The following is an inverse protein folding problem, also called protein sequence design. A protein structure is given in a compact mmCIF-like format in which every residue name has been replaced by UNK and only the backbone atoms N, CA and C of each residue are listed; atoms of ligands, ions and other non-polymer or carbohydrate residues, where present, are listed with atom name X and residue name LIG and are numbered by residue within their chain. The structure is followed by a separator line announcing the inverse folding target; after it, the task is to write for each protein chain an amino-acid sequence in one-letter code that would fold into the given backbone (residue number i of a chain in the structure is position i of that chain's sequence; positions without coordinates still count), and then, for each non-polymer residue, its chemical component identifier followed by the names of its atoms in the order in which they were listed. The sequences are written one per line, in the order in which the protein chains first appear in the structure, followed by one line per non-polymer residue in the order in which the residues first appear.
data_IF_098689810015
#
_entry.id   IF_098689810015
#
_cell.length_a   1.000
_cell.length_b   1.000
_cell.length_c   1.000
_cell.angle_alpha   90.00
_cell.angle_beta   90.00
_cell.angle_gamma   90.00
#
_symmetry.space_group_name_H-M   'P 1'
#
loop_
_entity.id
_entity.type
_entity.pdbx_description
1 polymer ?
#
# COMPACT_ATOMS: atom_id res chain seq x y z
N UNK A 1 -16.59 19.26 17.92
CA UNK A 1 -16.21 17.55 18.06
C UNK A 1 -14.91 17.85 17.17
N UNK A 2 -13.30 18.39 17.64
CA UNK A 2 -12.08 18.77 16.73
C UNK A 2 -11.31 17.43 17.75
N UNK A 3 -10.63 17.14 16.79
CA UNK A 3 -10.05 15.30 16.91
C UNK A 3 -8.54 15.73 15.86
N UNK A 4 -7.92 16.82 16.21
CA UNK A 4 -6.76 17.16 15.31
C UNK A 4 -5.03 16.62 16.86
N UNK A 5 -4.98 15.50 16.58
CA UNK A 5 -4.07 15.13 17.65
C UNK A 5 -2.84 15.27 16.91
N UNK A 6 -2.10 16.26 17.47
CA UNK A 6 -0.82 16.44 17.72
C UNK A 6 0.52 15.19 16.87
N UNK A 7 1.40 15.74 15.81
CA UNK A 7 2.00 15.21 15.01
C UNK A 7 2.90 15.48 15.40
N UNK A 8 3.76 14.76 16.13
CA UNK A 8 5.28 14.82 17.01
C UNK A 8 5.89 13.61 15.98
N UNK A 9 6.51 13.80 15.07
CA UNK A 9 7.35 13.26 14.54
C UNK A 9 9.24 13.10 15.07
N UNK A 10 8.52 12.12 15.62
CA UNK A 10 10.46 11.37 16.30
C UNK A 10 10.78 10.80 15.24
N UNK A 11 11.51 11.76 14.58
CA UNK A 11 12.63 11.51 13.38
C UNK A 11 13.68 10.91 14.51
N UNK A 12 14.16 10.60 15.38
CA UNK A 12 15.01 9.57 16.35
C UNK A 12 15.43 8.42 15.73
N UNK A 13 14.36 7.68 15.36
CA UNK A 13 14.55 6.29 14.86
C UNK A 13 14.83 6.11 13.54
N UNK A 14 15.21 7.79 12.33
CA UNK A 14 15.14 6.61 11.03
C UNK A 14 17.16 7.60 10.77
N UNK A 15 17.80 7.98 11.97
CA UNK A 15 19.26 8.47 11.71
C UNK A 15 19.75 6.95 12.47
N UNK A 16 19.54 5.73 12.91
CA UNK A 16 19.73 4.88 13.01
C UNK A 16 20.18 4.25 11.76
N UNK A 17 21.40 3.19 11.76
CA UNK A 17 21.94 2.79 10.44
C UNK A 17 20.89 1.45 10.21
N UNK A 18 20.00 1.10 10.77
CA UNK A 18 18.97 0.21 10.73
C UNK A 18 17.87 0.22 9.09
N UNK A 19 17.98 2.11 9.27
CA UNK A 19 16.99 2.39 8.04
C UNK A 19 17.88 3.09 7.02
N UNK A 20 17.55 2.07 5.97
CA UNK A 20 18.11 2.23 4.72
C UNK A 20 17.13 3.87 3.83
N UNK A 21 18.22 4.38 2.89
CA UNK A 21 17.78 5.35 1.75
C UNK A 21 16.16 4.75 1.06
N UNK A 22 15.44 5.79 0.78
CA UNK A 22 14.47 5.01 -0.13
C UNK A 22 15.03 5.23 -1.36
N UNK A 23 14.38 4.24 -2.83
CA UNK A 23 14.85 3.90 -3.92
C UNK A 23 13.91 5.20 -4.81
N UNK A 24 14.52 5.20 -6.48
CA UNK A 24 13.70 5.34 -6.94
C UNK A 24 12.37 5.31 -6.90
N UNK A 25 11.67 3.85 -7.13
CA UNK A 25 10.52 3.49 -7.19
C UNK A 25 9.71 3.55 -6.23
N UNK A 26 10.40 4.00 -4.82
CA UNK A 26 9.73 4.64 -3.34
C UNK A 26 9.45 6.51 -3.89
N UNK A 27 9.61 7.11 -4.72
CA UNK A 27 9.62 8.24 -5.28
C UNK A 27 7.88 8.61 -5.23
N UNK A 28 7.17 9.35 -4.71
CA UNK A 28 6.01 9.73 -4.54
C UNK A 28 5.20 8.92 -3.52
N UNK A 29 5.45 8.05 -2.61
CA UNK A 29 5.02 7.31 -1.40
C UNK A 29 4.40 8.39 -0.32
N UNK A 30 3.42 8.20 0.10
CA UNK A 30 3.28 9.21 1.24
C UNK A 30 3.95 8.89 2.92
N UNK A 31 4.25 7.70 2.71
CA UNK A 31 5.19 7.19 3.69
C UNK A 31 6.61 7.77 3.79
N UNK A 32 7.36 8.52 2.61
CA UNK A 32 8.41 8.96 3.41
C UNK A 32 8.44 10.20 3.89
N UNK A 33 9.39 9.72 4.60
CA UNK A 33 10.35 10.93 5.69
C UNK A 33 11.46 11.11 5.87
N UNK A 34 11.72 12.70 5.72
CA UNK A 34 13.17 13.21 5.70
C UNK A 34 13.61 13.35 6.73
N UNK A 35 14.56 12.44 6.81
CA UNK A 35 15.34 12.61 8.04
C UNK A 35 16.99 12.96 7.77
N UNK A 36 17.25 14.70 8.54
CA UNK A 36 18.78 15.39 7.97
C UNK A 36 18.63 15.49 6.31
N UNK A 37 19.07 14.98 5.78
CA UNK A 37 19.50 15.34 4.44
C UNK A 37 19.23 13.68 3.63
N UNK A 38 18.58 12.57 4.22
CA UNK A 38 18.20 11.52 3.53
C UNK A 38 16.91 11.26 3.88
N UNK A 39 15.85 10.64 2.67
CA UNK A 39 14.93 10.39 2.74
C UNK A 39 14.50 8.81 3.08
N UNK A 40 13.64 8.61 4.26
CA UNK A 40 13.93 7.16 4.99
C UNK A 40 12.20 6.97 4.60
N UNK A 41 11.71 5.38 4.39
CA UNK A 41 10.67 5.01 4.40
C UNK A 41 10.29 4.51 6.03
N UNK A 42 8.79 5.29 6.11
CA UNK A 42 8.27 5.07 7.50
C UNK A 42 7.77 3.25 7.79
N UNK A 43 7.76 2.90 7.04
CA UNK A 43 7.36 1.27 7.37
C UNK A 43 8.17 0.23 7.01
N UNK A 44 9.22 0.35 5.91
CA UNK A 44 9.90 -0.75 5.72
C UNK A 44 11.72 0.14 6.44
N UNK A 45 12.86 -0.57 6.98
CA UNK A 45 14.08 -0.55 7.50
C UNK A 45 14.71 -0.37 5.60
N UNK A 46 14.55 -1.73 4.93
CA UNK A 46 14.79 -1.82 3.76
C UNK A 46 14.04 -2.21 2.45
N UNK A 47 13.95 -0.42 2.23
CA UNK A 47 13.25 -0.12 1.36
C UNK A 47 13.34 -1.10 -0.37
N UNK A 48 14.82 -0.64 -0.79
CA UNK A 48 15.48 -2.16 -1.53
C UNK A 48 14.90 -3.85 -1.72
N UNK A 49 15.42 -4.53 -0.22
CA UNK A 49 14.71 -5.74 -0.57
C UNK A 49 13.08 -5.79 -0.99
N UNK A 50 12.25 -4.79 -0.05
CA UNK A 50 10.75 -4.39 -0.47
C UNK A 50 10.39 -4.88 -1.88
N UNK A 51 11.02 -4.02 -2.95
CA UNK A 51 10.94 -4.03 -3.87
C UNK A 51 11.72 -5.03 -4.88
N UNK A 52 12.59 -5.75 -4.55
CA UNK A 52 13.10 -7.21 -5.18
C UNK A 52 12.30 -8.29 -4.52
N UNK A 53 11.88 -8.29 -3.21
CA UNK A 53 10.75 -9.45 -3.48
C UNK A 53 9.33 -9.35 -4.43
N UNK A 54 9.47 -8.10 -4.03
CA UNK A 54 8.37 -7.86 -5.28
C UNK A 54 6.82 -6.40 -5.18
N UNK A 55 6.05 -6.11 -5.60
CA UNK A 55 5.69 -4.92 -5.26
C UNK A 55 5.06 -4.39 -4.27
N UNK A 56 5.70 -3.03 -3.68
CA UNK A 56 5.49 -2.68 -2.27
C UNK A 56 3.98 -2.76 -2.23
N UNK A 57 3.25 -3.43 -0.68
CA UNK A 57 2.31 -3.28 -0.73
C UNK A 57 1.08 -1.91 -0.14
N UNK A 58 2.44 -0.84 0.52
CA UNK A 58 1.78 0.45 0.68
C UNK A 58 2.39 1.21 0.06
N UNK A 59 3.29 1.13 -1.30
CA UNK A 59 3.04 1.74 -2.58
C UNK A 59 1.74 3.09 -2.90
N UNK A 60 1.29 4.34 -2.55
CA UNK A 60 0.23 4.65 -2.90
C UNK A 60 0.68 5.23 -4.31
N UNK A 61 1.47 5.17 -5.11
CA UNK A 61 2.01 5.79 -6.54
C UNK A 61 1.76 5.15 -7.21
N UNK A 62 1.97 3.58 -7.26
CA UNK A 62 2.04 2.89 -8.16
C UNK A 62 1.05 1.39 -7.61
N UNK A 63 0.06 1.36 -8.07
CA UNK A 63 -1.27 0.50 -8.04
C UNK A 63 -0.92 -0.57 -9.06
N UNK A 64 -0.46 -1.54 -8.51
CA UNK A 64 -0.18 -3.14 -9.60
C UNK A 64 -1.68 -2.99 -10.37
N UNK A 65 -1.65 -2.50 -11.52
CA UNK A 65 -2.28 -3.05 -12.47
C UNK A 65 -2.92 -4.49 -12.44
N UNK A 66 -3.73 -4.47 -11.29
CA UNK A 66 -5.07 -5.55 -11.90
C UNK A 66 -5.49 -5.20 -12.84
N UNK A 67 -5.20 -6.02 -13.92
CA UNK A 67 -6.05 -6.56 -15.03
C UNK A 67 -6.67 -7.28 -14.41
N UNK A 68 -8.34 -6.98 -13.43
CA UNK A 68 -9.14 -7.20 -13.16
C UNK A 68 -9.72 -7.74 -14.73
N UNK A 69 -9.44 -9.13 -14.74
CA UNK A 69 -9.94 -9.77 -16.05
C UNK A 69 -11.54 -10.01 -15.46
N UNK A 70 -12.05 -9.29 -16.62
CA UNK A 70 -13.43 -8.98 -15.75
C UNK A 70 -13.94 -10.38 -16.06
N UNK A 71 -13.96 -10.96 -15.00
CA UNK A 71 -14.32 -12.46 -14.43
C UNK A 71 -15.91 -12.50 -15.53
N UNK A 72 -15.79 -12.87 -16.62
CA UNK A 72 -16.64 -13.37 -17.55
C UNK A 72 -17.86 -14.18 -16.84
N UNK A 73 -18.70 -13.35 -15.47
CA UNK A 73 -19.83 -14.47 -14.84
C UNK A 73 -20.36 -14.67 -16.26
N UNK A 74 -20.22 -16.56 -16.31
CA UNK A 74 -21.64 -16.95 -17.31
C UNK A 74 -22.57 -16.60 -17.12
N UNK A 75 -23.57 -15.75 -17.98
CA UNK A 75 -24.93 -15.77 -17.84
C UNK A 75 -25.85 -16.37 -17.08
N UNK A 76 -25.50 -17.83 -17.38
CA UNK A 76 -26.09 -19.31 -16.61
C UNK A 76 -25.78 -19.44 -14.87
N UNK A 77 -24.36 -18.98 -14.62
CA UNK A 77 -24.20 -18.74 -13.42
C UNK A 77 -24.74 -17.88 -12.76
N UNK A 78 -25.16 -16.48 -12.95
CA UNK A 78 -25.48 -15.47 -12.79
C UNK A 78 -27.12 -15.47 -12.32
N UNK A 79 -27.99 -16.37 -13.08
CA UNK A 79 -29.31 -16.86 -13.33
C UNK A 79 -29.52 -17.54 -11.98
N UNK A 80 -28.63 -18.53 -11.94
CA UNK A 80 -28.59 -19.77 -11.09
C UNK A 80 -28.52 -18.75 -9.70
N UNK A 81 -27.83 -18.04 -9.40
CA UNK A 81 -27.59 -16.98 -8.02
C UNK A 81 -28.68 -16.62 -7.83
N UNK A 82 -29.41 -15.65 -8.80
CA UNK A 82 -30.64 -14.96 -8.69
C UNK A 82 -31.76 -15.29 -8.07
N UNK A 83 -31.97 -17.11 -8.52
CA UNK A 83 -33.05 -18.22 -8.33
C UNK A 83 -32.69 -18.40 -6.66
N UNK A 84 -31.76 -18.62 -6.68
CA UNK A 84 -31.21 -18.96 -5.28
C UNK A 84 -31.56 -17.76 -3.96
N UNK A 85 -30.82 -16.95 -4.44
CA UNK A 85 -31.34 -15.39 -3.48
C UNK A 85 -33.08 -15.42 -3.43
N UNK A 86 -33.41 -15.23 -4.00
CA UNK A 86 -35.30 -15.03 -4.91
C UNK A 86 -35.83 -16.50 -3.73
N UNK A 87 -35.43 -18.05 -3.93
CA UNK A 87 -36.52 -18.89 -2.65
C UNK A 87 -35.97 -18.77 -1.31
N UNK A 88 -34.47 -18.23 -1.37
CA UNK A 88 -34.80 -17.96 0.27
C UNK A 88 -35.47 -16.48 1.25
N UNK A 89 -36.14 -15.73 0.34
CA UNK A 89 -36.68 -14.44 1.04
C UNK A 89 -38.28 -15.02 0.73
#
# INVERSE_FOLDING_TARGET
MAKATTAASDTSKYTSEMFQAIIDKCEGCDRIVEADTTRFCRTYTAPAAKWRLGFCNFATHAKPEILAVAARVNPLKASKRAANKAKKK
#
